data_IF_182239452529
#
_entry.id   IF_182239452529
#
_cell.length_a   1.000
_cell.length_b   1.000
_cell.length_c   1.000
_cell.angle_alpha   90.00
_cell.angle_beta   90.00
_cell.angle_gamma   90.00
#
_symmetry.space_group_name_H-M   'P 1'
#
loop_
_entity.id
_entity.type
_entity.pdbx_description
1 polymer ?
#
# COMPACT_ATOMS: atom_id res chain seq x y z
N UNK A 1 12.50 13.16 -13.07
CA UNK A 1 11.20 12.67 -11.95
C UNK A 1 11.15 11.27 -13.07
N UNK A 2 11.59 10.24 -12.27
CA UNK A 2 11.17 8.63 -13.00
C UNK A 2 9.64 8.47 -13.25
N UNK A 3 9.64 7.53 -14.09
CA UNK A 3 8.27 7.23 -14.63
C UNK A 3 7.68 6.42 -13.67
N UNK A 4 8.42 5.51 -12.91
CA UNK A 4 7.82 5.08 -11.93
C UNK A 4 7.76 5.40 -10.77
N UNK A 5 8.15 6.88 -10.48
CA UNK A 5 7.78 7.51 -9.23
C UNK A 5 6.78 8.19 -9.46
N UNK A 6 6.06 8.63 -10.53
CA UNK A 6 4.73 9.29 -11.45
C UNK A 6 3.65 8.24 -10.93
N UNK A 7 4.37 6.66 -11.99
CA UNK A 7 2.99 6.27 -11.55
C UNK A 7 2.73 4.96 -9.96
N UNK A 8 3.90 5.60 -9.02
CA UNK A 8 3.35 5.07 -7.76
C UNK A 8 2.75 6.27 -6.88
N UNK A 9 2.98 7.44 -7.46
CA UNK A 9 2.12 9.20 -7.00
C UNK A 9 0.77 8.72 -7.49
N UNK A 10 0.54 8.25 -9.27
CA UNK A 10 -0.82 8.13 -9.41
C UNK A 10 -1.45 7.14 -8.73
N UNK A 11 -0.54 5.90 -8.37
CA UNK A 11 -1.61 4.66 -7.66
C UNK A 11 -2.16 5.33 -6.33
N UNK A 12 -0.97 6.02 -5.82
CA UNK A 12 -1.17 6.33 -4.04
C UNK A 12 -2.27 7.41 -4.92
N UNK A 13 -2.67 8.01 -5.59
CA UNK A 13 -3.79 9.16 -5.76
C UNK A 13 -4.91 8.35 -5.99
N UNK A 14 -4.97 7.45 -6.83
CA UNK A 14 -5.90 6.88 -7.01
C UNK A 14 -6.84 6.10 -5.71
N UNK A 15 -5.78 5.42 -4.96
CA UNK A 15 -6.31 5.15 -3.77
C UNK A 15 -6.68 6.25 -2.80
N UNK A 16 -5.84 7.26 -2.49
CA UNK A 16 -6.27 8.18 -1.41
C UNK A 16 -7.36 8.95 -1.53
N UNK A 17 -8.01 9.18 -2.60
CA UNK A 17 -9.31 10.00 -3.05
C UNK A 17 -9.97 9.63 -2.84
N UNK A 18 -10.54 7.76 -3.31
CA UNK A 18 -11.78 7.67 -2.49
C UNK A 18 -11.96 7.86 -0.81
N UNK A 19 -10.84 7.25 -0.29
CA UNK A 19 -10.92 6.97 1.16
C UNK A 19 -11.30 9.36 1.66
N UNK A 20 -10.35 9.84 1.34
CA UNK A 20 -10.33 11.14 1.59
C UNK A 20 -11.58 11.71 1.33
N UNK A 21 -12.35 11.08 0.09
CA UNK A 21 -13.90 11.92 0.01
C UNK A 21 -15.01 11.42 0.98
N UNK A 22 -14.39 9.44 1.24
CA UNK A 22 -15.04 9.39 2.82
C UNK A 22 -15.14 10.01 3.94
N UNK A 23 -13.41 10.75 4.22
CA UNK A 23 -13.61 11.36 5.15
C UNK A 23 -14.55 12.69 4.91
N UNK A 24 -14.69 13.05 3.98
CA UNK A 24 -15.10 14.78 3.68
C UNK A 24 -16.44 14.28 3.82
N UNK A 25 -17.01 13.36 3.14
CA UNK A 25 -18.76 13.28 3.97
C UNK A 25 -18.93 12.96 5.29
N UNK A 26 -18.21 12.39 6.06
CA UNK A 26 -18.27 12.23 7.59
C UNK A 26 -18.18 13.13 8.60
N UNK A 27 -17.47 14.20 7.87
CA UNK A 27 -17.30 15.27 8.39
C UNK A 27 -18.24 16.59 8.39
N UNK A 28 -18.62 16.27 7.11
CA UNK A 28 -20.14 16.94 6.91
C UNK A 28 -21.22 16.69 7.42
N UNK A 29 -21.29 15.21 7.46
CA UNK A 29 -22.14 14.69 8.57
C UNK A 29 -21.99 14.67 9.88
N UNK A 30 -21.38 15.62 10.41
CA UNK A 30 -20.81 15.56 11.83
C UNK A 30 -20.21 14.73 12.49
N UNK A 31 -19.59 13.51 11.71
CA UNK A 31 -18.51 12.81 12.54
C UNK A 31 -17.52 12.69 12.38
N UNK A 32 -17.17 14.21 13.51
CA UNK A 32 -15.79 14.73 12.69
C UNK A 32 -14.56 13.62 13.54
N UNK A 33 -14.86 12.90 14.11
CA UNK A 33 -14.03 11.76 14.56
C UNK A 33 -13.49 11.32 13.46
N UNK A 34 -14.96 10.49 12.90
CA UNK A 34 -14.14 9.43 11.91
C UNK A 34 -13.88 10.10 10.67
N UNK A 35 -14.62 10.64 10.21
CA UNK A 35 -14.16 11.72 9.12
C UNK A 35 -12.44 12.28 8.84
N UNK A 36 -12.11 12.75 10.52
CA UNK A 36 -10.51 12.93 10.46
C UNK A 36 -9.65 11.63 10.47
N UNK A 37 -10.38 11.16 11.28
CA UNK A 37 -9.67 9.50 10.64
C UNK A 37 -8.97 9.29 9.60
N UNK A 38 -10.65 8.87 8.94
CA UNK A 38 -10.28 8.73 7.26
C UNK A 38 -9.47 9.68 6.40
N UNK A 39 -9.16 11.14 6.78
CA UNK A 39 -8.69 12.14 6.12
C UNK A 39 -6.86 11.87 6.70
N UNK A 40 -6.82 11.34 7.79
CA UNK A 40 -5.46 10.99 8.42
C UNK A 40 -5.09 9.60 7.29
N UNK A 41 -5.94 8.66 7.51
CA UNK A 41 -5.76 7.65 6.85
C UNK A 41 -5.16 7.89 4.74
N UNK A 42 -6.16 8.95 4.45
CA UNK A 42 -5.89 9.53 2.95
C UNK A 42 -4.40 10.18 3.18
N UNK A 43 -4.02 10.87 3.83
CA UNK A 43 -2.67 12.03 4.00
C UNK A 43 -1.80 10.73 4.45
N UNK A 44 -1.99 9.92 4.86
CA UNK A 44 -0.86 9.12 5.26
C UNK A 44 -0.68 8.14 3.69
N UNK A 45 -1.14 7.78 3.07
CA UNK A 45 -0.71 7.13 1.53
C UNK A 45 -0.31 7.83 1.14
N UNK A 46 -0.58 9.24 0.63
CA UNK A 46 0.20 9.95 0.03
C UNK A 46 1.48 10.53 0.29
N UNK A 47 1.44 10.91 1.65
CA UNK A 47 2.89 10.99 2.34
C UNK A 47 3.81 9.93 2.22
N UNK A 48 3.14 8.69 2.99
CA UNK A 48 3.81 7.14 2.98
C UNK A 48 4.59 7.47 1.37
N UNK A 49 4.23 7.69 -0.04
CA UNK A 49 4.66 7.52 -0.91
C UNK A 49 5.66 8.59 -0.86
N UNK A 50 5.33 9.82 -1.02
CA UNK A 50 6.25 10.91 -1.24
C UNK A 50 7.74 10.41 -0.19
N UNK A 51 7.62 9.81 1.02
CA UNK A 51 8.52 10.16 1.86
C UNK A 51 9.05 8.68 1.71
N UNK A 52 8.82 7.96 1.65
CA UNK A 52 9.32 6.24 0.55
C UNK A 52 8.81 5.46 -0.40
N UNK A 53 9.30 6.27 -1.08
CA UNK A 53 9.07 6.10 -2.85
C UNK A 53 9.86 5.18 -3.03
N UNK A 54 9.86 3.56 -2.25
CA UNK A 54 9.69 2.54 -2.63
C UNK A 54 9.57 1.32 -2.24
N UNK A 55 8.00 1.36 -3.54
CA UNK A 55 7.06 0.64 -3.22
C UNK A 55 7.90 -0.76 -3.35
N UNK A 56 9.00 -1.23 -4.05
CA UNK A 56 9.59 -2.00 -4.48
C UNK A 56 9.91 -2.85 -3.30
N UNK A 57 10.71 -2.45 -1.98
CA UNK A 57 10.86 -2.99 -0.76
C UNK A 57 9.67 -3.87 -0.13
N UNK A 58 8.52 -3.33 -0.32
CA UNK A 58 7.28 -4.13 0.32
C UNK A 58 6.91 -5.04 -0.85
N UNK A 59 6.52 -4.62 -2.18
CA UNK A 59 6.61 -5.74 -3.24
C UNK A 59 7.13 -6.84 -3.36
N UNK A 60 8.62 -6.63 -3.31
CA UNK A 60 9.72 -7.41 -3.54
C UNK A 60 10.42 -8.38 -2.36
N UNK A 61 9.70 -7.91 -1.03
CA UNK A 61 9.91 -8.47 0.33
C UNK A 61 8.49 -9.79 -0.35
N UNK A 62 7.51 -9.63 0.00
CA UNK A 62 6.64 -10.66 -0.70
C UNK A 62 6.28 -11.17 -1.72
N UNK A 63 7.18 -11.01 -2.78
CA UNK A 63 7.31 -11.39 -3.98
C UNK A 63 8.20 -12.47 -3.74
N UNK A 64 9.51 -12.18 -3.27
CA UNK A 64 10.93 -12.92 -2.97
C UNK A 64 10.31 -13.57 -2.39
N UNK A 65 9.42 -13.69 -0.82
CA UNK A 65 9.26 -14.46 0.23
C UNK A 65 7.89 -15.81 -0.25
N UNK A 66 7.29 -15.08 -1.33
CA UNK A 66 6.58 -16.08 -2.29
C UNK A 66 7.30 -17.33 -3.28
N UNK A 67 8.68 -16.26 -4.10
CA UNK A 67 9.29 -17.22 -4.96
C UNK A 67 10.40 -17.87 -3.98
N UNK A 68 10.85 -17.63 -2.79
CA UNK A 68 11.00 -18.91 -1.98
C UNK A 68 10.49 -19.49 -1.16
N UNK A 69 9.40 -19.50 -0.68
CA UNK A 69 8.67 -20.39 -0.17
C UNK A 69 8.07 -21.76 -1.29
N UNK A 70 7.90 -21.03 -2.43
CA UNK A 70 7.94 -22.12 -3.49
C UNK A 70 9.39 -23.04 -3.93
N UNK A 71 10.31 -22.73 -3.56
CA UNK A 71 11.25 -23.61 -3.86
C UNK A 71 11.62 -23.78 -2.69
N UNK A 72 11.39 -23.51 -1.48
CA UNK A 72 11.73 -24.74 -0.35
C UNK A 72 10.67 -25.63 0.08
N UNK A 73 9.51 -25.83 -0.59
CA UNK A 73 8.58 -26.77 -0.86
C UNK A 73 8.75 -27.68 -1.74
N UNK A 74 9.76 -27.66 -2.50
CA UNK A 74 9.94 -28.84 -3.87
C UNK A 74 11.46 -28.96 -3.62
N UNK A 75 12.01 -28.38 -2.55
CA UNK A 75 13.30 -29.21 -2.46
C UNK A 75 12.59 -30.29 -0.82
N UNK A 76 11.53 -30.15 0.24
CA UNK A 76 11.33 -30.34 1.47
C UNK A 76 10.49 -32.33 0.41
N UNK A 77 10.20 -32.15 -1.05
CA UNK A 77 9.56 -33.13 -1.08
C UNK A 77 10.83 -34.12 -1.70
N UNK A 78 11.60 -33.97 -1.75
CA UNK A 78 13.11 -34.47 -2.23
C UNK A 78 14.00 -35.64 -1.26
N UNK A 79 14.00 -35.23 0.09
CA UNK A 79 14.57 -35.75 1.02
C UNK A 79 13.86 -36.50 1.87
N UNK A 80 12.77 -37.01 1.74
CA UNK A 80 11.87 -38.00 2.27
C UNK A 80 11.65 -39.30 1.65
N UNK A 81 12.32 -40.30 0.98
CA UNK A 81 12.55 -41.15 0.56
C UNK A 81 13.66 -42.28 1.37
#
# INVERSE_FOLDING_TARGET
MNILDTLALFGAAALAAPIGLLGVEFLVGGRTLVGAAFLAISGALVVGVLYRPNPLDVVGGTALDWFQGADNDADADAEGE
#
